data_IF_058473602616
#
_entry.id   IF_058473602616
#
_cell.length_a   1.000
_cell.length_b   1.000
_cell.length_c   1.000
_cell.angle_alpha   90.00
_cell.angle_beta   90.00
_cell.angle_gamma   90.00
#
_symmetry.space_group_name_H-M   'P 1'
#
loop_
_entity.id
_entity.type
_entity.pdbx_description
1 polymer ?
#
# COMPACT_ATOMS: atom_id res chain seq x y z
N UNK A 1 -12.42 -5.42 -1.79
CA UNK A 1 -11.50 -6.29 -1.23
C UNK A 1 -11.13 -7.37 -1.52
N UNK A 2 -11.38 -7.76 -2.53
CA UNK A 2 -10.76 -9.19 -3.10
C UNK A 2 -9.38 -9.07 -3.98
N UNK A 3 -9.52 -8.26 -4.51
CA UNK A 3 -7.78 -7.78 -5.41
C UNK A 3 -6.86 -7.66 -4.52
N UNK A 4 -7.07 -7.00 -3.18
CA UNK A 4 -6.38 -7.37 -1.87
C UNK A 4 -5.79 -8.22 -1.49
N UNK A 5 -6.68 -8.95 -1.06
CA UNK A 5 -6.79 -9.99 -0.44
C UNK A 5 -5.69 -10.80 -1.50
N UNK A 6 -6.70 -11.05 -2.55
CA UNK A 6 -5.15 -12.17 -3.62
C UNK A 6 -3.66 -11.29 -4.10
N UNK A 7 -3.78 -10.14 -4.40
CA UNK A 7 -2.64 -9.57 -4.56
C UNK A 7 -1.55 -9.80 -3.28
N UNK A 8 -2.46 -9.75 -2.14
CA UNK A 8 -1.53 -9.85 -0.41
C UNK A 8 -1.34 -11.27 0.21
N UNK A 9 -2.36 -12.44 -0.43
CA UNK A 9 -1.72 -13.29 -0.64
C UNK A 9 -0.58 -13.85 -1.97
N UNK A 10 -0.74 -13.63 -2.64
CA UNK A 10 0.27 -13.56 -3.70
C UNK A 10 1.80 -13.30 -3.44
N UNK A 11 1.90 -12.15 -2.75
CA UNK A 11 3.01 -11.42 -2.19
C UNK A 11 3.24 -12.11 -0.82
N UNK A 12 2.46 -13.18 -0.03
CA UNK A 12 2.72 -14.25 0.87
C UNK A 12 3.58 -15.43 0.19
N UNK A 13 2.92 -15.75 -0.40
CA UNK A 13 3.36 -17.27 -1.54
C UNK A 13 4.41 -17.33 -2.23
N UNK A 14 4.35 -16.01 -2.75
CA UNK A 14 5.99 -15.61 -3.60
C UNK A 14 6.62 -14.12 -3.46
N UNK A 15 6.57 -14.05 -2.32
CA UNK A 15 7.30 -12.68 -1.52
C UNK A 15 8.29 -12.43 -2.36
N UNK A 16 9.55 -13.35 -3.18
CA UNK A 16 11.14 -12.74 -4.09
C UNK A 16 10.20 -12.89 -5.49
N UNK A 17 9.19 -13.00 -5.69
CA UNK A 17 8.59 -12.61 -7.05
C UNK A 17 7.48 -11.79 -7.01
N UNK A 18 6.59 -11.54 -6.46
CA UNK A 18 5.92 -10.81 -6.40
C UNK A 18 6.06 -9.08 -5.33
N UNK A 19 6.08 -8.04 -6.14
CA UNK A 19 6.91 -7.10 -5.22
C UNK A 19 5.01 -5.57 -5.68
N UNK A 20 4.85 -5.17 -4.20
CA UNK A 20 3.60 -4.18 -4.45
C UNK A 20 4.37 -3.11 -3.61
N UNK A 21 4.13 -1.81 -4.56
CA UNK A 21 3.98 -0.92 -4.21
C UNK A 21 3.05 0.40 -4.27
N UNK A 22 3.42 0.88 -3.16
CA UNK A 22 2.40 1.81 -2.31
C UNK A 22 1.29 2.78 -4.00
N UNK A 23 0.50 3.24 -3.87
CA UNK A 23 -0.14 3.93 -4.49
C UNK A 23 -0.88 4.74 -4.44
N UNK A 24 -1.41 6.22 -4.64
CA UNK A 24 -1.88 7.08 -4.42
C UNK A 24 -3.54 6.73 -3.22
N UNK A 25 -4.13 5.86 -4.05
CA UNK A 25 -4.96 5.30 -2.81
C UNK A 25 -4.97 5.02 -1.76
N UNK A 26 -4.00 4.21 -1.56
CA UNK A 26 -3.44 3.37 -0.47
C UNK A 26 -3.12 4.32 1.01
N UNK A 27 -3.76 5.28 1.04
CA UNK A 27 -4.18 5.72 2.07
C UNK A 27 -5.07 6.16 3.04
N UNK A 28 -4.90 5.92 4.40
CA UNK A 28 -5.86 5.90 5.63
C UNK A 28 -6.98 6.78 5.21
N UNK A 29 -6.57 8.14 4.59
CA UNK A 29 -8.12 9.16 4.69
C UNK A 29 -8.88 8.87 3.36
N UNK A 30 -8.44 8.55 1.99
CA UNK A 30 -8.83 8.42 0.74
C UNK A 30 -9.69 7.08 1.51
N UNK A 31 -9.08 5.98 2.06
CA UNK A 31 -9.91 4.73 2.17
C UNK A 31 -11.20 5.01 3.02
N UNK A 32 -10.88 5.99 4.03
CA UNK A 32 -12.05 6.03 4.81
C UNK A 32 -13.63 7.02 3.89
N UNK A 33 -13.06 7.97 3.12
CA UNK A 33 -13.83 8.45 2.15
C UNK A 33 -14.16 8.10 0.82
N UNK A 34 -13.58 7.17 0.22
CA UNK A 34 -13.85 6.23 -0.93
C UNK A 34 -14.46 4.95 -0.64
N UNK A 35 -14.90 4.63 0.41
CA UNK A 35 -15.93 2.98 0.68
C UNK A 35 -15.35 2.07 0.77
N UNK A 36 -13.72 1.89 1.13
CA UNK A 36 -13.19 0.76 1.94
C UNK A 36 -13.63 0.66 3.03
N UNK A 37 -13.73 1.08 4.08
CA UNK A 37 -13.87 1.05 5.38
C UNK A 37 -15.49 0.31 5.45
N UNK A 38 -16.86 1.41 4.70
CA UNK A 38 -18.28 0.81 3.98
C UNK A 38 -17.79 -0.77 3.54
N UNK A 39 -17.41 -1.05 2.63
CA UNK A 39 -17.00 -2.38 2.23
C UNK A 39 -16.88 -3.58 2.83
N UNK A 40 -15.83 -2.94 3.56
CA UNK A 40 -15.36 -4.13 4.98
C UNK A 40 -16.01 -4.51 5.93
N UNK A 41 -16.68 -3.23 6.27
CA UNK A 41 -18.34 -3.33 7.44
C UNK A 41 -19.46 -4.59 7.20
N UNK A 42 -19.64 -3.78 5.65
CA UNK A 42 -21.24 -4.56 4.97
C UNK A 42 -20.93 -6.23 4.99
N UNK A 43 -19.29 -6.36 4.46
CA UNK A 43 -18.84 -7.48 4.16
C UNK A 43 -18.38 -8.72 4.76
N UNK A 44 -18.21 -7.95 5.25
CA UNK A 44 -17.28 -8.57 7.18
C UNK A 44 -18.21 -8.57 8.46
N UNK A 45 -18.98 -8.05 8.58
CA UNK A 45 -19.43 -7.50 9.83
C UNK A 45 -19.24 -6.66 10.42
N UNK A 46 -20.12 -5.94 12.07
CA UNK A 46 -19.55 -4.90 12.37
C UNK A 46 -18.19 -5.18 13.31
N UNK A 47 -17.78 -6.13 13.19
CA UNK A 47 -16.63 -6.75 14.57
C UNK A 47 -15.04 -6.82 13.11
N UNK A 48 -15.66 -7.56 12.83
CA UNK A 48 -14.10 -8.33 11.49
C UNK A 48 -14.13 -6.94 10.91
N UNK A 49 -15.24 -6.43 9.96
CA UNK A 49 -14.89 -5.30 9.20
C UNK A 49 -14.50 -3.90 9.24
N UNK A 50 -14.14 -3.37 10.64
CA UNK A 50 -13.09 -2.35 10.85
C UNK A 50 -11.88 -2.92 11.22
N UNK A 51 -11.51 -4.13 11.37
CA UNK A 51 -10.55 -4.87 12.23
C UNK A 51 -9.32 -4.99 10.68
N UNK A 52 -10.40 -5.56 9.95
CA UNK A 52 -9.77 -5.86 8.50
C UNK A 52 -9.63 -4.37 7.93
N UNK A 53 -9.91 -3.33 8.02
CA UNK A 53 -10.13 -1.75 7.62
C UNK A 53 -8.24 -1.72 8.60
N UNK A 54 -8.26 -2.14 9.55
CA UNK A 54 -6.91 -1.17 10.08
C UNK A 54 -6.14 -1.93 9.61
N UNK A 55 -6.56 -3.38 9.56
CA UNK A 55 -5.31 -4.10 9.36
C UNK A 55 -4.36 -3.69 7.47
N UNK A 56 -5.18 -3.44 7.03
CA UNK A 56 -5.16 -3.02 5.17
C UNK A 56 -4.52 -1.59 5.45
N UNK A 57 -4.83 -0.84 6.28
CA UNK A 57 -3.82 0.66 6.30
C UNK A 57 -2.92 0.30 6.78
N UNK A 58 -2.64 -0.77 7.89
CA UNK A 58 -1.57 -0.52 8.88
C UNK A 58 -0.69 -1.41 7.43
N UNK A 59 -0.83 -2.25 6.49
CA UNK A 59 0.21 -2.62 5.08
C UNK A 59 0.43 -1.82 4.13
N UNK A 60 -0.57 -0.52 4.01
CA UNK A 60 -0.24 0.18 3.11
C UNK A 60 0.69 1.38 3.39
N UNK A 61 0.46 1.43 4.77
CA UNK A 61 1.55 2.23 5.49
C UNK A 61 3.26 1.54 5.91
N UNK A 62 3.04 0.21 5.36
CA UNK A 62 4.30 -0.40 5.23
C UNK A 62 4.80 -0.90 3.55
N UNK A 63 4.08 -0.61 2.84
CA UNK A 63 4.17 -0.61 1.32
C UNK A 63 5.23 0.24 1.27
N UNK A 64 6.19 -0.41 -0.19
CA UNK A 64 7.57 0.17 -0.33
C UNK A 64 6.75 1.46 -1.50
N UNK A 65 7.37 2.62 -1.70
CA UNK A 65 7.00 3.76 -2.32
C UNK A 65 7.49 3.51 -3.71
N UNK A 66 9.19 2.77 -3.92
CA UNK A 66 9.70 2.55 -5.19
C UNK A 66 10.30 1.04 -5.20
N UNK A 67 10.38 0.71 -6.62
CA UNK A 67 11.19 -0.87 -6.92
C UNK A 67 12.75 -0.25 -7.81
N UNK A 68 13.42 -1.28 -7.65
CA UNK A 68 14.17 -1.34 -9.06
C UNK A 68 14.03 -2.83 -9.38
N UNK A 69 14.01 -2.53 -10.55
CA UNK A 69 14.08 -3.50 -11.39
C UNK A 69 15.58 -3.91 -12.58
N UNK A 70 16.13 -4.96 -12.31
CA UNK A 70 16.93 -5.58 -13.15
C UNK A 70 18.58 -4.48 -12.70
N UNK A 71 18.73 -3.42 -11.22
CA UNK A 71 19.26 -2.68 -10.93
C UNK A 71 19.42 -1.68 -12.27
N UNK A 72 17.95 -1.37 -13.62
CA UNK A 72 18.22 -0.43 -14.55
C UNK A 72 17.10 0.27 -14.52
N UNK A 73 16.03 0.07 -13.85
CA UNK A 73 14.86 0.93 -14.12
C UNK A 73 13.97 1.11 -12.51
N UNK A 74 14.10 2.34 -12.28
CA UNK A 74 13.20 2.52 -11.22
C UNK A 74 11.80 3.12 -11.52
N UNK A 75 10.78 2.10 -10.35
CA UNK A 75 9.40 2.32 -10.70
C UNK A 75 9.52 2.79 -9.16
N UNK A 76 8.70 4.07 -9.48
CA UNK A 76 8.02 5.24 -8.57
C UNK A 76 6.42 4.25 -8.38
N UNK A 77 5.65 4.19 -7.17
CA UNK A 77 4.92 4.24 -6.75
C UNK A 77 3.99 5.15 -7.49
N UNK A 78 2.91 5.70 -7.97
CA UNK A 78 1.76 6.71 -8.32
C UNK A 78 1.81 7.54 -7.17
N UNK A 79 2.41 7.04 -5.46
CA UNK A 79 1.51 8.27 -4.71
C UNK A 79 2.58 9.36 -4.41
N UNK A 80 2.03 10.50 -3.83
CA UNK A 80 2.57 11.40 -3.65
C UNK A 80 4.17 11.76 -3.40
N UNK A 81 5.17 10.99 -4.39
CA UNK A 81 6.05 11.70 -4.31
C UNK A 81 6.49 12.94 -4.63
N UNK A 82 7.11 13.85 -3.86
CA UNK A 82 6.82 15.00 -4.35
C UNK A 82 7.85 15.60 -5.26
N UNK A 83 7.29 16.22 -6.28
CA UNK A 83 8.50 16.63 -7.44
C UNK A 83 9.69 17.15 -7.21
N UNK A 84 10.22 17.64 -5.97
CA UNK A 84 11.31 17.45 -5.94
C UNK A 84 12.23 16.40 -5.47
N UNK A 85 12.14 15.23 -5.63
CA UNK A 85 12.44 14.30 -6.07
C UNK A 85 13.40 13.86 -7.06
N UNK A 86 14.78 14.47 -6.93
CA UNK A 86 16.00 14.47 -7.88
C UNK A 86 16.87 13.21 -7.52
N UNK A 87 16.44 12.84 -6.53
CA UNK A 87 17.43 11.70 -6.15
C UNK A 87 17.21 10.50 -5.20
N UNK A 88 17.15 9.14 -5.91
CA UNK A 88 16.97 8.00 -5.35
C UNK A 88 17.11 7.86 -3.75
N UNK A 89 18.38 8.47 -2.98
CA UNK A 89 18.75 8.98 -1.73
C UNK A 89 17.41 9.52 -0.59
N UNK A 90 16.51 10.37 -1.47
CA UNK A 90 15.55 11.48 -0.88
C UNK A 90 14.24 10.02 -0.52
N UNK A 91 14.25 9.40 -0.99
CA UNK A 91 13.68 7.82 -0.70
C UNK A 91 14.09 7.78 0.38
N UNK A 92 15.33 7.61 0.96
CA UNK A 92 15.54 6.81 2.16
C UNK A 92 14.79 7.70 3.66
N UNK A 93 14.56 9.15 3.54
CA UNK A 93 14.25 9.60 4.54
C UNK A 93 12.55 9.42 5.05
N UNK A 94 12.00 8.69 3.89
CA UNK A 94 10.41 7.94 4.18
C UNK A 94 10.60 7.17 5.25
N UNK A 95 10.48 7.23 6.92
CA UNK A 95 10.43 6.30 7.26
C UNK A 95 8.98 5.40 7.50
N UNK A 96 9.09 3.95 7.14
CA UNK A 96 7.99 3.30 7.56
C UNK A 96 7.26 3.11 9.38
N UNK A 97 6.22 3.03 9.60
CA UNK A 97 5.22 3.12 8.91
C UNK A 97 5.00 5.19 8.41
N UNK A 98 4.59 4.75 7.01
CA UNK A 98 4.46 6.30 6.32
C UNK A 98 3.26 6.43 6.83
N UNK A 99 3.20 7.61 8.03
CA UNK A 99 1.77 8.36 8.26
C UNK A 99 1.54 9.42 7.43
#
# INVERSE_FOLDING_TARGET
LEVLTVLLSLKVAHSHRVALLRGHHENRHLNYHLGLRQECEERLGPVEGPRTYECLNRVFEHMSLAAVVSSQILVLGPSALPASLTRLDQLKRYKKPLV
#
